data_IF_431488154036
#
_entry.id   IF_431488154036
#
_cell.length_a   1.000
_cell.length_b   1.000
_cell.length_c   1.000
_cell.angle_alpha   90.00
_cell.angle_beta   90.00
_cell.angle_gamma   90.00
#
_symmetry.space_group_name_H-M   'P 1'
#
loop_
_entity.id
_entity.type
_entity.pdbx_description
1 polymer ?
#
# COMPACT_ATOMS: atom_id res chain seq x y z
N UNK A 1 -16.37 5.73 17.16
CA UNK A 1 -15.42 6.90 16.65
C UNK A 1 -14.14 6.19 16.66
N UNK A 2 -13.30 5.35 17.53
CA UNK A 2 -12.20 4.61 17.68
C UNK A 2 -12.41 3.40 16.43
N UNK A 3 -13.36 2.68 16.47
CA UNK A 3 -13.39 1.11 15.28
C UNK A 3 -13.07 1.40 14.01
N UNK A 4 -13.45 2.70 13.11
CA UNK A 4 -13.20 3.03 11.75
C UNK A 4 -11.78 3.52 11.57
N UNK A 5 -10.99 4.01 12.34
CA UNK A 5 -9.55 4.01 12.95
C UNK A 5 -8.83 3.35 13.00
N UNK A 6 -8.89 2.31 13.34
CA UNK A 6 -8.47 0.61 13.95
C UNK A 6 -8.57 -0.33 12.62
N UNK A 7 -9.46 -0.18 12.39
CA UNK A 7 -9.57 -1.02 10.96
C UNK A 7 -9.11 -0.71 9.81
N UNK A 8 -8.35 0.44 9.71
CA UNK A 8 -7.62 1.44 8.51
C UNK A 8 -6.83 0.93 8.92
N UNK A 9 -6.02 0.97 10.45
CA UNK A 9 -4.62 1.27 11.00
C UNK A 9 -4.69 -0.31 10.40
N UNK A 10 -5.13 -0.82 10.92
CA UNK A 10 -5.25 -3.23 10.57
C UNK A 10 -5.35 -3.14 9.03
N UNK A 11 -5.59 -2.46 8.08
CA UNK A 11 -6.09 -2.50 6.41
C UNK A 11 -4.55 -2.30 6.17
N UNK A 12 -4.08 -0.93 6.99
CA UNK A 12 -2.45 -1.00 6.31
C UNK A 12 -1.30 -1.44 6.60
N UNK A 13 -1.55 -2.34 7.61
CA UNK A 13 -0.61 -3.43 8.33
C UNK A 13 -0.45 -4.11 7.57
N UNK A 14 -2.10 -4.85 6.84
CA UNK A 14 -2.18 -5.72 6.44
C UNK A 14 -1.68 -6.01 4.78
N UNK A 15 -1.34 -5.10 4.38
CA UNK A 15 -1.22 -4.47 3.22
C UNK A 15 0.84 -4.29 3.05
N UNK A 16 0.95 -3.80 3.96
CA UNK A 16 2.25 -3.94 4.06
C UNK A 16 3.43 -4.57 4.85
N UNK A 17 2.35 -5.83 5.29
CA UNK A 17 2.62 -7.68 5.52
C UNK A 17 3.24 -8.33 4.62
N UNK A 18 1.65 -7.88 3.56
CA UNK A 18 1.63 -8.48 2.11
C UNK A 18 2.52 -8.16 1.24
N UNK A 19 3.17 -6.84 1.38
CA UNK A 19 3.88 -6.34 0.50
C UNK A 19 5.67 -6.69 0.88
N UNK A 20 5.49 -7.01 1.99
CA UNK A 20 7.05 -7.50 2.57
C UNK A 20 7.13 -8.76 2.35
N UNK A 21 5.78 -9.89 2.07
CA UNK A 21 5.96 -11.17 1.88
C UNK A 21 6.11 -11.15 -0.18
N UNK A 22 5.39 -10.01 -1.19
CA UNK A 22 5.77 -10.17 -2.02
C UNK A 22 4.32 -10.91 -2.37
N UNK A 23 3.27 -10.83 -1.65
CA UNK A 23 1.82 -11.57 -2.07
C UNK A 23 1.14 -10.12 -2.38
N UNK A 24 1.04 -10.46 -4.08
CA UNK A 24 -0.16 -9.53 -5.05
C UNK A 24 -1.07 -9.85 -4.60
N UNK A 25 -1.66 -11.16 -4.12
CA UNK A 25 -3.28 -11.68 -4.33
C UNK A 25 -3.72 -10.51 -2.70
N UNK A 26 -2.63 -10.79 -2.11
CA UNK A 26 -3.19 -10.00 -0.41
C UNK A 26 -3.07 -8.80 -0.52
N UNK A 27 -1.87 -8.17 -1.57
CA UNK A 27 -2.06 -6.81 -1.69
C UNK A 27 -3.11 -5.74 -2.62
N UNK A 28 -3.65 -6.86 -3.57
CA UNK A 28 -4.70 -6.14 -4.29
C UNK A 28 -5.92 -6.38 -3.76
N UNK A 29 -6.36 -7.62 -2.18
CA UNK A 29 -7.77 -7.81 -1.96
C UNK A 29 -9.24 -6.06 -1.61
N UNK A 30 -8.07 -5.45 -1.18
CA UNK A 30 -8.71 -4.30 -0.71
C UNK A 30 -8.71 -3.21 -1.18
N UNK A 31 -8.56 -3.01 -3.12
CA UNK A 31 -8.65 -1.54 -3.65
C UNK A 31 -9.65 -1.69 -4.60
N UNK A 32 -10.64 -1.00 -4.70
CA UNK A 32 -11.83 -0.76 -5.91
C UNK A 32 -11.02 -0.84 -7.30
N UNK A 33 -11.94 -1.13 -7.74
CA UNK A 33 -12.08 -1.68 -9.23
C UNK A 33 -11.31 -0.09 -10.04
N UNK A 34 -12.44 1.03 -9.29
CA UNK A 34 -11.66 1.75 -10.59
C UNK A 34 -10.82 3.18 -9.54
N UNK A 35 -9.64 2.74 -8.79
CA UNK A 35 -8.51 3.21 -8.21
C UNK A 35 -7.74 3.67 -9.01
N UNK A 36 -7.67 4.99 -8.50
CA UNK A 36 -6.36 6.05 -8.86
C UNK A 36 -4.82 5.94 -8.02
N UNK A 37 -3.78 5.46 -8.50
CA UNK A 37 -2.91 5.34 -7.89
C UNK A 37 -1.97 6.41 -8.56
N UNK A 38 -1.20 7.39 -7.86
CA UNK A 38 -0.37 7.94 -8.26
C UNK A 38 0.63 7.23 -7.88
N UNK A 39 2.28 7.03 -8.60
CA UNK A 39 3.16 6.39 -9.06
C UNK A 39 4.43 7.49 -8.93
N UNK A 40 6.02 6.96 -8.46
CA UNK A 40 6.89 7.71 -8.25
C UNK A 40 7.42 6.90 -10.06
N UNK A 41 7.11 6.03 -11.27
CA UNK A 41 6.98 5.69 -11.65
C UNK A 41 6.38 5.93 -13.19
N UNK A 42 6.87 7.12 -14.35
CA UNK A 42 5.48 6.64 -15.09
C UNK A 42 5.11 5.52 -15.83
N UNK A 43 3.05 5.69 -15.67
CA UNK A 43 2.55 6.88 -16.08
C UNK A 43 2.04 8.21 -15.15
N UNK A 44 3.05 7.79 -13.89
CA UNK A 44 2.80 8.70 -12.64
C UNK A 44 1.29 8.82 -12.22
N UNK A 45 0.14 8.56 -13.10
CA UNK A 45 -1.10 8.45 -12.50
C UNK A 45 -1.58 6.87 -13.39
N UNK A 46 -2.19 6.19 -12.51
CA UNK A 46 -2.18 4.58 -12.41
C UNK A 46 -4.37 4.50 -12.93
N UNK A 47 -4.53 4.02 -13.24
CA UNK A 47 -6.32 4.32 -13.74
C UNK A 47 -6.53 2.55 -13.73
N UNK A 48 -7.58 2.12 -12.56
CA UNK A 48 -7.88 0.90 -12.68
C UNK A 48 -7.09 -0.48 -11.59
N UNK A 49 -7.91 -1.60 -11.20
CA UNK A 49 -7.25 -1.85 -10.32
C UNK A 49 -6.05 -3.03 -11.04
N UNK A 50 -6.59 -3.44 -12.29
CA UNK A 50 -5.88 -4.16 -13.33
C UNK A 50 -4.72 -3.61 -13.88
N UNK A 51 -4.38 -2.38 -14.31
CA UNK A 51 -2.95 -1.84 -14.41
C UNK A 51 -2.31 -1.77 -13.48
N UNK A 52 -2.90 -1.21 -11.78
CA UNK A 52 -2.20 -1.13 -10.58
C UNK A 52 -1.62 -2.10 -10.15
N UNK A 53 -2.60 -3.73 -10.37
CA UNK A 53 -2.06 -5.05 -10.25
C UNK A 53 -0.80 -5.44 -11.11
N UNK A 54 -0.60 -5.30 -12.42
CA UNK A 54 0.87 -4.99 -13.47
C UNK A 54 1.40 -4.24 -12.98
N UNK A 55 2.07 -3.07 -12.63
CA UNK A 55 2.27 -2.37 -12.05
C UNK A 55 3.20 -2.81 -10.94
N UNK A 56 2.46 -3.34 -10.01
CA UNK A 56 3.54 -4.06 -8.92
C UNK A 56 3.94 -5.70 -9.34
N UNK A 57 3.17 -6.37 -10.33
CA UNK A 57 3.79 -7.39 -10.80
C UNK A 57 5.19 -7.25 -11.40
N UNK A 58 5.53 -6.20 -12.05
CA UNK A 58 6.86 -5.66 -13.14
C UNK A 58 7.35 -5.01 -11.60
N UNK A 59 7.07 -4.51 -10.93
CA UNK A 59 7.98 -3.89 -9.41
C UNK A 59 8.71 -4.73 -8.78
N UNK A 60 7.78 -5.55 -8.50
CA UNK A 60 8.06 -6.59 -7.06
C UNK A 60 9.40 -7.61 -7.50
N UNK A 61 9.82 -7.95 -8.99
CA UNK A 61 11.26 -8.48 -9.09
C UNK A 61 12.13 -7.62 -8.93
N UNK A 62 12.04 -6.80 -8.54
CA UNK A 62 13.45 -5.47 -8.39
C UNK A 62 14.24 -5.39 -6.59
N UNK A 63 12.46 -5.99 -5.82
CA UNK A 63 13.10 -5.84 -4.94
C UNK A 63 13.79 -6.68 -4.19
N UNK A 64 14.69 -6.69 -3.09
CA UNK A 64 15.77 -7.72 -2.62
C UNK A 64 14.94 -8.58 -1.97
N UNK A 65 15.30 -10.08 -1.66
CA UNK A 65 15.10 -11.08 -1.44
C UNK A 65 14.21 -11.05 0.17
N UNK A 66 14.58 -10.36 0.75
CA UNK A 66 14.33 -9.90 2.13
C UNK A 66 14.51 -8.46 2.40
N UNK A 67 13.06 -8.06 2.58
CA UNK A 67 13.06 -6.21 3.03
C UNK A 67 12.04 -5.82 3.92
N UNK A 68 11.87 -5.10 4.81
CA UNK A 68 10.80 -4.65 5.99
C UNK A 68 10.47 -3.12 5.18
N UNK A 69 9.16 -3.04 5.69
CA UNK A 69 8.70 -1.60 5.69
C UNK A 69 7.91 -0.79 7.19
N UNK A 70 8.58 -0.01 7.49
CA UNK A 70 8.18 0.34 8.69
C UNK A 70 7.06 1.76 8.24
N UNK A 71 5.94 2.08 9.13
CA UNK A 71 5.20 3.08 8.61
C UNK A 71 5.72 4.03 9.99
N UNK A 72 5.53 5.23 9.45
CA UNK A 72 5.74 6.35 10.37
C UNK A 72 4.82 7.89 10.22
N UNK A 73 4.79 8.38 11.31
CA UNK A 73 3.96 9.39 11.25
C UNK A 73 2.46 9.27 10.66
N UNK A 74 1.98 8.22 11.14
CA UNK A 74 0.41 8.09 10.42
C UNK A 74 -0.82 9.04 11.01
N UNK A 75 -1.08 9.67 10.03
CA UNK A 75 -2.78 9.75 10.83
C UNK A 75 -3.73 9.88 9.96
N UNK A 76 -4.74 8.85 10.83
CA UNK A 76 -6.10 8.77 9.93
C UNK A 76 -6.92 10.15 10.49
N UNK A 77 -8.13 10.62 9.67
CA UNK A 77 -9.24 11.21 9.75
C UNK A 77 -10.26 10.51 8.78
N UNK A 78 -11.22 10.02 9.88
CA UNK A 78 -12.29 9.47 9.67
C UNK A 78 -13.91 10.58 9.18
N UNK A 79 -14.73 10.81 8.39
CA UNK A 79 -15.81 11.24 8.33
C UNK A 79 -16.61 10.94 7.55
N UNK A 80 -17.58 10.46 8.26
CA UNK A 80 -19.03 9.19 7.50
C UNK A 80 -18.18 8.19 7.31
N UNK A 81 -18.63 8.17 5.63
CA UNK A 81 -18.22 6.66 4.92
C UNK A 81 -16.67 6.79 4.57
N UNK A 82 -16.39 8.07 4.40
CA UNK A 82 -14.91 8.11 4.18
C UNK A 82 -13.60 8.59 4.66
N UNK A 83 -11.96 7.94 4.70
CA UNK A 83 -11.07 8.32 5.89
C UNK A 83 -10.00 8.96 4.25
N UNK A 84 -9.37 9.57 5.01
CA UNK A 84 -8.11 10.27 4.38
C UNK A 84 -7.03 9.69 5.70
N UNK A 85 -6.26 9.47 4.76
CA UNK A 85 -4.70 8.49 5.84
C UNK A 85 -3.44 9.27 4.97
N UNK A 86 -2.27 9.60 5.78
CA UNK A 86 -1.02 9.54 5.49
C UNK A 86 -0.05 8.94 6.48
N UNK A 87 1.35 8.78 6.00
CA UNK A 87 2.20 8.39 6.20
C UNK A 87 3.66 8.46 5.80
N UNK A 88 4.44 8.65 6.44
CA UNK A 88 5.71 8.27 5.66
C UNK A 88 6.20 6.18 5.31
N UNK A 89 6.52 6.30 4.36
CA UNK A 89 6.97 4.99 4.63
C UNK A 89 8.56 4.58 4.65
N UNK A 90 9.34 3.49 5.55
CA UNK A 90 10.72 3.90 5.30
C UNK A 90 10.86 2.27 5.15
N UNK A 91 11.59 2.18 4.07
CA UNK A 91 12.64 1.00 3.64
C UNK A 91 13.26 0.67 4.34
N UNK A 92 13.43 -0.53 5.29
CA UNK A 92 14.70 -0.80 6.14
C UNK A 92 15.15 -2.66 5.59
N UNK A 93 15.86 -2.90 6.26
CA UNK A 93 16.95 -4.19 5.86
C UNK A 93 17.11 -4.57 3.82
N UNK A 94 17.45 -3.46 3.92
CA UNK A 94 17.98 -3.13 2.35
C UNK A 94 19.27 -3.57 2.04
N UNK A 95 19.94 -4.82 1.62
CA UNK A 95 21.12 -5.03 1.60
C UNK A 95 21.80 -3.72 1.38
N UNK A 96 23.30 -3.67 1.76
CA UNK A 96 24.07 -2.40 1.65
C UNK A 96 24.79 -2.19 0.22
#
# INVERSE_FOLDING_TARGET
ENNDETQIQQLINDWTSALCAKDIDRMMVNYADDVIVFDVKPPFQIKGVTEWRRTWEQCLPYFPESFQVETRDMNINVSGDTAFVHWVSWFTGMPK
#
